data_IF_779298033492
#
_entry.id   IF_779298033492
#
_cell.length_a   1.000
_cell.length_b   1.000
_cell.length_c   1.000
_cell.angle_alpha   90.00
_cell.angle_beta   90.00
_cell.angle_gamma   90.00
#
_symmetry.space_group_name_H-M   'P 1'
#
loop_
_entity.id
_entity.type
_entity.pdbx_description
1 polymer ?
#
# COMPACT_ATOMS: atom_id res chain seq x y z
N UNK A 1 4.77 49.02 -23.65
CA UNK A 1 4.81 47.61 -24.54
C UNK A 1 5.59 46.81 -24.13
N UNK A 2 7.16 46.54 -23.59
CA UNK A 2 8.25 46.22 -23.35
C UNK A 2 7.78 45.37 -22.07
N UNK A 3 6.84 45.85 -21.30
CA UNK A 3 6.83 45.87 -19.69
C UNK A 3 5.41 44.74 -19.84
N UNK A 4 4.63 44.79 -20.58
CA UNK A 4 3.57 43.73 -20.75
C UNK A 4 3.62 42.50 -21.39
N UNK A 5 4.86 42.66 -22.00
CA UNK A 5 5.48 41.44 -22.87
C UNK A 5 6.07 40.50 -21.56
N UNK A 6 6.97 41.13 -21.04
CA UNK A 6 7.67 40.60 -19.48
C UNK A 6 6.54 40.28 -18.63
N UNK A 7 5.27 40.52 -18.24
CA UNK A 7 4.41 40.26 -17.36
C UNK A 7 3.53 39.03 -18.35
N UNK A 8 3.44 38.94 -19.18
CA UNK A 8 2.75 37.50 -19.84
C UNK A 8 3.47 36.67 -19.82
N UNK A 9 5.18 36.91 -19.80
CA UNK A 9 5.95 35.97 -20.40
C UNK A 9 6.57 35.22 -18.61
N UNK A 10 5.99 36.05 -17.67
CA UNK A 10 6.12 35.41 -16.45
C UNK A 10 5.06 34.64 -16.26
N UNK A 11 3.58 35.15 -16.70
CA UNK A 11 2.67 34.11 -15.75
C UNK A 11 2.50 33.30 -16.55
N UNK A 12 3.08 32.69 -18.11
CA UNK A 12 3.02 31.80 -18.69
C UNK A 12 4.13 31.18 -18.55
N UNK A 13 4.89 31.34 -17.30
CA UNK A 13 6.01 30.42 -16.78
C UNK A 13 5.48 29.94 -15.91
N UNK A 14 4.70 30.86 -15.04
CA UNK A 14 4.47 30.18 -13.92
C UNK A 14 3.31 29.61 -14.07
N UNK A 15 2.85 29.49 -14.97
CA UNK A 15 0.94 28.76 -15.25
C UNK A 15 2.11 26.79 -15.57
N UNK A 16 2.86 27.14 -16.29
CA UNK A 16 3.64 25.71 -17.06
C UNK A 16 4.50 24.47 -15.72
N UNK A 17 4.31 25.59 -14.54
CA UNK A 17 5.20 24.88 -13.25
C UNK A 17 3.81 24.19 -12.71
N UNK A 18 2.66 24.23 -12.71
CA UNK A 18 1.71 23.38 -12.14
C UNK A 18 1.56 21.86 -12.36
N UNK A 19 2.78 21.13 -11.82
CA UNK A 19 2.19 19.55 -12.36
C UNK A 19 0.93 19.16 -11.40
N UNK A 20 0.07 18.08 -13.00
CA UNK A 20 -1.15 17.73 -11.75
C UNK A 20 -0.83 16.70 -11.07
N UNK A 21 -0.47 16.87 -9.31
CA UNK A 21 -0.40 15.43 -8.60
C UNK A 21 -1.47 14.11 -8.37
N UNK A 22 -1.53 13.84 -9.65
CA UNK A 22 -2.13 12.74 -9.74
C UNK A 22 -1.10 11.38 -8.51
N UNK A 23 -1.38 11.88 -7.69
CA UNK A 23 -1.48 10.73 -6.61
C UNK A 23 -2.32 9.27 -6.76
N UNK A 24 -1.38 8.13 -6.60
CA UNK A 24 -2.36 7.00 -6.69
C UNK A 24 -2.79 6.91 -5.13
N UNK A 25 -4.02 5.93 -4.83
CA UNK A 25 -4.74 5.78 -3.78
C UNK A 25 -3.47 4.57 -3.10
N UNK A 26 -3.05 4.88 -1.94
CA UNK A 26 -1.62 3.71 -1.32
C UNK A 26 -3.33 3.47 -0.16
N UNK A 27 -2.86 1.90 -0.49
CA UNK A 27 -3.65 0.91 0.94
C UNK A 27 -2.49 0.28 1.24
N UNK A 28 -2.47 0.13 2.86
CA UNK A 28 -1.49 -1.04 3.32
C UNK A 28 -2.37 -1.77 3.91
N UNK A 29 -2.26 -2.87 3.59
CA UNK A 29 -2.86 -4.51 4.57
C UNK A 29 -1.92 -4.83 5.70
N UNK A 30 -2.76 -5.12 6.71
CA UNK A 30 -1.83 -5.45 8.12
C UNK A 30 -2.49 -6.47 8.22
N UNK A 31 -1.35 -7.57 8.46
CA UNK A 31 -1.44 -9.05 8.92
C UNK A 31 -1.35 -9.24 10.51
N UNK A 32 -1.86 -9.66 11.09
CA UNK A 32 -1.79 -9.82 12.64
C UNK A 32 -1.19 -11.05 12.00
N UNK A 33 -0.10 -11.71 12.29
CA UNK A 33 0.38 -13.13 12.63
C UNK A 33 0.84 -12.84 14.02
N UNK A 34 0.41 -12.85 15.20
CA UNK A 34 0.34 -13.16 16.62
C UNK A 34 0.32 -14.22 17.42
N UNK A 35 0.26 -14.55 18.53
CA UNK A 35 -0.29 -15.64 19.20
C UNK A 35 -1.82 -15.94 18.95
N UNK A 36 -2.42 -14.97 18.91
CA UNK A 36 -3.92 -15.58 19.02
C UNK A 36 -4.11 -16.07 17.45
N UNK A 37 -3.08 -15.96 16.41
CA UNK A 37 -3.74 -16.14 14.77
C UNK A 37 -3.23 -17.62 14.39
N UNK A 38 -3.08 -18.35 15.64
CA UNK A 38 -2.81 -19.97 15.66
C UNK A 38 -3.87 -20.48 16.25
N UNK A 39 -4.96 -20.09 16.99
CA UNK A 39 -6.12 -20.68 17.20
C UNK A 39 -6.84 -20.94 15.61
N UNK A 40 -7.36 -22.12 16.07
CA UNK A 40 -8.24 -23.10 14.63
C UNK A 40 -9.16 -22.45 14.51
N UNK A 41 -9.74 -22.56 13.37
CA UNK A 41 -11.41 -22.33 13.33
C UNK A 41 -11.35 -23.76 12.35
N UNK A 42 -12.69 -24.81 12.84
CA UNK A 42 -12.96 -25.93 11.98
C UNK A 42 -11.43 -26.47 11.22
N UNK A 43 -10.09 -26.59 12.37
CA UNK A 43 -9.03 -27.63 12.09
C UNK A 43 -8.27 -26.97 11.77
N UNK A 44 -8.53 -25.57 10.69
CA UNK A 44 -7.37 -24.60 10.59
C UNK A 44 -7.19 -23.38 11.26
N UNK A 45 -6.05 -23.09 11.27
CA UNK A 45 -4.82 -21.83 11.61
C UNK A 45 -6.07 -20.70 11.45
N UNK A 46 -6.17 -19.68 12.15
CA UNK A 46 -7.04 -18.28 11.65
C UNK A 46 -5.82 -17.65 10.66
N UNK A 47 -4.56 -17.68 10.85
CA UNK A 47 -3.70 -16.93 10.07
C UNK A 47 -3.53 -17.63 8.62
N UNK A 48 -3.75 -19.42 8.60
CA UNK A 48 -3.93 -19.14 7.06
C UNK A 48 -5.09 -19.04 6.67
N UNK A 49 -6.21 -18.98 7.21
CA UNK A 49 -7.54 -18.51 6.63
C UNK A 49 -7.25 -17.08 5.72
N UNK A 50 -6.99 -16.48 6.82
CA UNK A 50 -6.33 -14.79 6.48
C UNK A 50 -5.72 -14.75 5.24
N UNK A 51 -4.57 -15.45 5.28
CA UNK A 51 -3.91 -15.48 3.77
C UNK A 51 -4.73 -16.21 3.00
N UNK A 52 -5.62 -16.79 2.92
CA UNK A 52 -5.93 -17.70 1.45
C UNK A 52 -7.14 -16.30 1.22
N UNK A 53 -8.10 -15.79 2.37
CA UNK A 53 -8.97 -14.85 2.30
C UNK A 53 -8.04 -13.32 1.21
N UNK A 54 -6.94 -12.90 1.82
CA UNK A 54 -6.78 -12.10 1.45
C UNK A 54 -6.13 -12.64 -0.17
N UNK A 55 -5.54 -13.62 -0.78
CA UNK A 55 -5.05 -13.89 -1.89
C UNK A 55 -6.17 -14.18 -2.91
N UNK A 56 -7.60 -14.37 -2.38
CA UNK A 56 -8.81 -14.12 -2.74
C UNK A 56 -9.05 -12.30 -3.44
N UNK A 57 -9.24 -11.89 -2.21
CA UNK A 57 -9.60 -10.55 -2.69
C UNK A 57 -8.47 -9.29 -3.42
N UNK A 58 -6.86 -10.06 -3.32
CA UNK A 58 -5.91 -9.32 -4.41
C UNK A 58 -6.13 -9.48 -5.57
N UNK A 59 -7.06 -10.62 -5.95
CA UNK A 59 -7.52 -11.14 -7.76
C UNK A 59 -8.55 -10.02 -8.27
N UNK A 60 -8.99 -9.26 -7.23
CA UNK A 60 -9.81 -8.42 -8.07
C UNK A 60 -9.35 -6.84 -7.35
N UNK A 61 -8.12 -6.86 -7.21
CA UNK A 61 -7.46 -5.62 -7.15
C UNK A 61 -7.26 -4.76 -8.23
N UNK A 62 -7.42 -3.69 -9.00
CA UNK A 62 -6.70 -2.95 -9.93
C UNK A 62 -6.03 -2.90 -10.31
N UNK A 63 -4.98 -2.72 -11.14
CA UNK A 63 -3.67 -2.66 -10.94
C UNK A 63 -3.00 -1.35 -10.93
N UNK A 64 -3.47 -0.08 -11.04
CA UNK A 64 -3.10 1.17 -10.65
C UNK A 64 -3.50 1.51 -9.37
N UNK A 65 -3.84 0.40 -8.44
CA UNK A 65 -3.85 0.58 -6.76
C UNK A 65 -2.52 0.01 -6.29
N UNK A 66 -1.86 1.10 -5.43
CA UNK A 66 -0.36 0.70 -4.80
C UNK A 66 -0.85 -0.06 -3.44
N UNK A 67 -0.41 -1.57 -3.36
CA UNK A 67 -1.02 -2.17 -2.07
C UNK A 67 0.12 -2.49 -1.75
N UNK A 68 0.60 -1.78 -0.14
CA UNK A 68 1.29 -2.19 0.50
C UNK A 68 1.08 -3.53 1.38
N UNK A 69 2.09 -4.30 2.08
CA UNK A 69 1.33 -5.09 3.08
C UNK A 69 3.08 -5.02 4.49
N UNK A 70 2.28 -5.06 5.52
CA UNK A 70 2.86 -5.45 7.00
C UNK A 70 2.11 -6.34 7.38
N UNK A 71 3.61 -6.93 7.96
CA UNK A 71 3.04 -8.08 9.10
C UNK A 71 3.34 -7.61 10.42
N UNK A 72 2.35 -8.12 11.63
CA UNK A 72 2.53 -8.25 12.90
C UNK A 72 3.16 -9.21 13.49
N UNK A 73 3.67 -9.14 14.77
CA UNK A 73 3.91 -10.46 15.87
C UNK A 73 4.09 -11.97 14.73
N UNK A 74 4.95 -11.37 13.44
CA UNK A 74 5.61 -12.90 13.07
C UNK A 74 6.06 -13.50 12.77
N UNK A 75 7.73 -13.00 14.16
CA UNK A 75 9.06 -13.33 13.76
C UNK A 75 8.94 -13.46 15.76
N UNK A 76 8.93 -12.75 16.19
CA UNK A 76 8.80 -12.52 18.26
C UNK A 76 7.49 -12.94 18.46
N UNK A 77 7.17 -13.80 19.28
CA UNK A 77 5.97 -13.62 19.71
C UNK A 77 5.90 -12.88 21.51
N UNK A 78 4.93 -11.95 21.42
CA UNK A 78 5.29 -11.24 22.88
C UNK A 78 5.81 -10.01 22.85
N UNK A 79 6.43 -9.53 21.66
CA UNK A 79 7.05 -8.65 20.91
C UNK A 79 5.93 -7.26 20.36
N UNK A 80 5.35 -6.33 21.05
CA UNK A 80 4.79 -5.27 20.44
C UNK A 80 5.36 -4.47 19.26
N UNK A 81 6.93 -4.53 19.30
CA UNK A 81 7.83 -3.81 18.13
C UNK A 81 7.97 -4.72 16.93
N UNK A 82 7.91 -6.35 17.12
CA UNK A 82 7.36 -6.86 15.56
C UNK A 82 6.55 -6.95 14.67
N UNK A 83 6.90 -5.26 13.76
CA UNK A 83 5.84 -4.98 12.79
C UNK A 83 7.04 -4.86 11.73
N UNK A 84 6.77 -4.94 10.26
CA UNK A 84 7.46 -4.92 9.44
C UNK A 84 6.70 -4.53 7.89
N UNK A 85 7.47 -3.39 7.44
CA UNK A 85 6.58 -3.09 5.88
C UNK A 85 7.95 -4.24 5.20
N UNK A 86 6.92 -5.77 5.17
CA UNK A 86 7.03 -6.49 4.04
C UNK A 86 7.42 -5.79 2.26
N UNK A 87 6.13 -5.34 1.95
CA UNK A 87 5.81 -5.02 0.87
C UNK A 87 5.52 -3.69 0.66
N UNK A 88 6.60 -2.58 0.62
CA UNK A 88 5.82 -1.01 0.52
C UNK A 88 4.94 -0.81 -0.74
N UNK A 89 4.28 0.01 -0.63
CA UNK A 89 2.72 0.32 -2.25
C UNK A 89 3.76 1.04 -3.28
N UNK A 90 3.21 0.54 -4.30
CA UNK A 90 3.74 0.56 -5.46
C UNK A 90 3.33 0.09 -6.37
N UNK A 91 2.73 0.81 -8.20
CA UNK A 91 1.86 0.16 -8.77
C UNK A 91 2.66 -1.22 -8.98
N UNK A 92 1.35 -2.23 -9.16
CA UNK A 92 1.41 -3.78 -9.63
C UNK A 92 1.98 -4.64 -8.40
N UNK A 93 2.14 -3.75 -7.16
CA UNK A 93 2.54 -4.53 -5.73
C UNK A 93 1.47 -5.84 -5.28
N UNK A 94 -0.17 -5.75 -5.77
CA UNK A 94 -0.95 -6.49 -5.37
C UNK A 94 -0.28 -7.70 -5.45
N UNK A 95 0.75 -8.50 -6.91
CA UNK A 95 1.34 -9.54 -6.59
C UNK A 95 2.26 -9.86 -5.64
N UNK A 96 2.86 -9.18 -5.45
CA UNK A 96 3.98 -9.34 -4.41
C UNK A 96 3.40 -9.59 -3.24
N UNK A 97 2.64 -9.57 -2.44
CA UNK A 97 1.42 -9.56 -1.29
C UNK A 97 0.72 -10.84 -1.59
N UNK A 98 0.42 -11.58 -2.68
CA UNK A 98 -0.13 -13.53 -2.71
C UNK A 98 1.30 -13.76 -2.43
N UNK A 99 2.27 -13.85 -2.44
CA UNK A 99 3.61 -14.70 -2.50
C UNK A 99 3.62 -15.22 -0.89
#
# INVERSE_FOLDING_TARGET
MAGLARGVAAAALLLGMTTLGLAADHVVIVLDASGSMWAQIDGKPKLEIARESLRTVLQSVPADREIGFMAYGHREKGSCEDIELIVPPQAGSAAAVST
#
